data_IF_557689266836
#
_entry.id   IF_557689266836
#
_cell.length_a   1.000
_cell.length_b   1.000
_cell.length_c   1.000
_cell.angle_alpha   90.00
_cell.angle_beta   90.00
_cell.angle_gamma   90.00
#
_symmetry.space_group_name_H-M   'P 1'
#
loop_
_entity.id
_entity.type
_entity.pdbx_description
1 polymer ?
#
# COMPACT_ATOMS: atom_id res chain seq x y z
N UNK A 1 5.21 6.61 -15.06
CA UNK A 1 6.14 5.53 -16.24
C UNK A 1 7.11 4.91 -15.22
N UNK A 2 6.88 4.96 -14.01
CA UNK A 2 7.99 5.38 -12.98
C UNK A 2 7.56 3.97 -12.33
N UNK A 3 6.88 2.62 -12.56
CA UNK A 3 6.16 1.26 -12.23
C UNK A 3 5.45 0.90 -13.55
N UNK A 4 6.35 0.66 -14.67
CA UNK A 4 5.98 -0.36 -15.75
C UNK A 4 7.24 -1.40 -16.13
N UNK A 5 6.68 -2.39 -16.68
CA UNK A 5 7.94 -2.96 -17.07
C UNK A 5 8.17 -2.62 -18.66
N UNK A 6 8.94 -2.82 -19.29
CA UNK A 6 9.23 -2.34 -20.45
C UNK A 6 8.35 -2.41 -22.01
N UNK A 7 7.16 -3.15 -21.47
CA UNK A 7 6.27 -3.25 -22.69
C UNK A 7 5.27 -2.36 -22.07
N UNK A 8 5.27 -1.22 -20.96
CA UNK A 8 4.37 -1.13 -20.76
C UNK A 8 3.30 -1.16 -19.93
N UNK A 9 3.04 -1.93 -19.20
CA UNK A 9 2.71 -2.74 -18.68
C UNK A 9 2.88 -2.56 -17.35
N UNK A 10 1.65 -2.31 -16.31
CA UNK A 10 2.32 -2.29 -14.76
C UNK A 10 2.98 -3.00 -13.99
N UNK A 11 3.71 -3.01 -13.43
CA UNK A 11 4.65 -3.71 -12.20
C UNK A 11 3.22 -3.41 -10.75
N UNK A 12 2.30 -2.70 -11.02
CA UNK A 12 1.52 -2.74 -9.78
C UNK A 12 0.82 -4.01 -10.05
N UNK A 13 0.76 -4.73 -9.63
CA UNK A 13 -0.59 -5.97 -8.93
C UNK A 13 -1.63 -6.01 -8.95
N UNK A 14 -1.44 -5.52 -7.84
CA UNK A 14 -3.12 -5.02 -7.27
C UNK A 14 -2.65 -3.33 -6.12
N UNK A 15 -3.89 -2.99 -6.24
CA UNK A 15 -3.97 -1.36 -5.21
C UNK A 15 -5.43 -1.91 -4.34
N UNK A 16 -5.44 -2.11 -3.15
CA UNK A 16 -6.57 -2.08 -2.32
C UNK A 16 -6.41 -0.78 -1.53
N UNK A 17 -7.58 -0.02 -2.56
CA UNK A 17 -7.97 1.18 -1.87
C UNK A 17 -8.77 1.33 -0.33
N UNK A 18 -8.58 1.37 0.94
CA UNK A 18 -9.32 1.19 1.55
C UNK A 18 -10.55 2.47 1.83
N UNK A 19 -10.02 3.50 1.04
CA UNK A 19 -10.86 4.70 1.32
C UNK A 19 -11.86 4.61 -0.10
N UNK A 20 -12.15 3.63 -0.81
CA UNK A 20 -13.26 3.19 -1.96
C UNK A 20 -14.65 3.36 -1.29
N UNK A 21 -15.58 3.88 -1.48
CA UNK A 21 -16.76 3.23 -0.80
C UNK A 21 -17.44 1.54 -2.11
N UNK A 22 -17.80 1.26 -0.74
CA UNK A 22 -18.40 -0.57 -1.29
C UNK A 22 -17.28 -1.24 -0.75
N UNK A 23 -17.71 -3.18 -0.69
CA UNK A 23 -16.57 -3.65 0.17
C UNK A 23 -16.95 -5.14 -1.29
N UNK A 24 -15.85 -5.71 -1.55
CA UNK A 24 -15.47 -7.01 -2.25
C UNK A 24 -15.48 -8.27 -1.90
N UNK A 25 -15.54 -9.32 -2.19
CA UNK A 25 -14.65 -10.23 -1.91
C UNK A 25 -13.24 -10.05 -1.58
N UNK A 26 -13.00 -10.76 -0.16
CA UNK A 26 -11.90 -10.95 -0.15
C UNK A 26 -11.42 -9.59 0.69
N UNK A 27 -11.96 -8.85 1.23
CA UNK A 27 -11.64 -7.17 1.69
C UNK A 27 -12.50 -6.93 2.77
N UNK A 28 -12.74 -6.41 4.13
CA UNK A 28 -13.71 -5.87 4.76
C UNK A 28 -14.17 -4.98 3.77
N UNK A 29 -13.93 -3.95 3.48
CA UNK A 29 -14.60 -3.13 2.91
C UNK A 29 -13.40 -1.93 2.29
N UNK A 30 -13.48 -1.16 1.28
CA UNK A 30 -13.33 -0.50 -0.08
C UNK A 30 -12.78 -1.58 -1.13
N UNK A 31 -11.88 -1.26 -2.10
CA UNK A 31 -11.85 -2.05 -3.75
C UNK A 31 -10.76 -2.28 -4.00
N UNK A 32 -10.41 -3.25 -4.56
CA UNK A 32 -9.47 -3.78 -4.47
C UNK A 32 -9.46 -3.80 -6.39
N UNK A 33 -8.18 -3.39 -6.82
CA UNK A 33 -7.90 -3.42 -8.60
C UNK A 33 -6.99 -4.00 -8.90
N UNK A 34 -7.09 -4.71 -9.72
CA UNK A 34 -5.90 -5.98 -10.08
C UNK A 34 -5.31 -5.07 -11.20
N UNK A 35 -4.00 -6.35 -11.86
CA UNK A 35 -3.48 -5.05 -12.84
C UNK A 35 -3.60 -5.34 -14.28
N UNK A 36 -4.76 -6.26 -14.67
CA UNK A 36 -5.78 -6.04 -15.50
C UNK A 36 -6.40 -4.59 -15.67
N UNK A 37 -6.91 -4.38 -14.75
CA UNK A 37 -7.50 -3.22 -14.80
C UNK A 37 -6.84 -1.81 -14.68
N UNK A 38 -5.86 -2.01 -13.96
CA UNK A 38 -4.61 -1.10 -14.45
C UNK A 38 -4.33 -0.83 -15.56
N UNK A 39 -3.87 -2.01 -15.93
CA UNK A 39 -3.47 -2.02 -17.45
C UNK A 39 -4.50 -1.75 -18.67
N UNK A 40 -5.87 -1.81 -18.12
CA UNK A 40 -7.00 -1.11 -19.40
C UNK A 40 -7.00 0.36 -19.12
N UNK A 41 -6.93 1.12 -17.80
CA UNK A 41 -6.67 2.20 -16.97
C UNK A 41 -5.74 2.98 -18.03
N UNK A 42 -4.79 2.62 -18.21
CA UNK A 42 -3.77 2.92 -18.66
C UNK A 42 -3.50 3.59 -20.25
N UNK A 43 -4.38 2.51 -20.99
CA UNK A 43 -4.48 2.60 -21.96
C UNK A 43 -6.09 3.63 -22.44
N UNK A 44 -7.02 3.55 -21.49
CA UNK A 44 -7.76 5.29 -21.73
C UNK A 44 -7.50 6.24 -21.34
N UNK A 45 -8.58 7.15 -22.62
CA UNK A 45 -8.69 8.38 -22.43
C UNK A 45 -8.27 9.15 -21.00
N UNK A 46 -9.37 8.70 -20.18
CA UNK A 46 -9.58 8.82 -18.57
C UNK A 46 -9.00 8.20 -17.95
N UNK A 47 -8.13 7.52 -17.33
CA UNK A 47 -7.37 6.69 -16.54
C UNK A 47 -8.27 6.34 -14.83
N UNK A 48 -8.20 7.92 -14.76
CA UNK A 48 -8.97 7.85 -13.51
C UNK A 48 -10.81 7.85 -13.14
N UNK A 49 -11.22 7.57 -14.50
CA UNK A 49 -12.43 6.68 -14.29
C UNK A 49 -12.75 5.46 -14.27
N UNK A 50 -11.95 4.82 -14.35
CA UNK A 50 -11.51 3.07 -14.21
C UNK A 50 -10.87 2.51 -12.69
N UNK A 51 -9.52 3.45 -12.57
CA UNK A 51 -9.23 2.83 -11.64
C UNK A 51 -8.80 4.93 -10.43
N UNK A 52 -10.14 4.89 -9.83
CA UNK A 52 -9.84 6.39 -9.40
C UNK A 52 -8.86 6.62 -7.67
N UNK A 53 -8.14 5.53 -8.53
CA UNK A 53 -6.99 5.98 -6.73
C UNK A 53 -5.93 7.08 -6.99
N UNK A 54 -5.50 7.95 -5.98
CA UNK A 54 -4.91 8.93 -5.92
C UNK A 54 -3.96 8.61 -4.60
N UNK A 55 -3.02 9.74 -4.76
CA UNK A 55 -2.17 9.46 -3.38
C UNK A 55 -1.80 11.13 -3.20
N UNK A 56 -2.71 11.88 -2.42
CA UNK A 56 -3.18 13.28 -1.94
C UNK A 56 -1.65 13.76 -1.01
N UNK A 57 -1.07 12.87 -0.67
CA UNK A 57 -0.37 13.39 0.44
C UNK A 57 1.49 13.42 -0.37
N UNK A 58 1.52 12.07 -1.63
CA UNK A 58 2.44 12.11 -2.40
C UNK A 58 3.85 11.22 -1.78
N UNK A 59 3.72 10.98 -0.34
CA UNK A 59 4.42 10.29 0.99
C UNK A 59 4.68 8.73 0.22
N UNK A 60 3.35 8.18 -0.18
CA UNK A 60 3.73 6.12 -0.37
C UNK A 60 3.79 6.31 -1.67
N UNK A 61 3.94 7.43 -2.83
CA UNK A 61 3.88 7.29 -4.21
C UNK A 61 6.01 7.61 -4.05
N UNK A 62 5.91 8.84 -3.39
CA UNK A 62 7.63 8.86 -3.15
C UNK A 62 8.21 7.89 -2.98
N UNK A 63 7.98 7.14 -1.16
CA UNK A 63 8.90 6.22 -1.19
C UNK A 63 8.30 4.83 -1.77
N UNK A 64 7.43 4.38 -2.47
CA UNK A 64 7.51 3.61 -3.72
C UNK A 64 8.26 3.90 -4.83
N UNK A 65 8.40 4.59 -5.06
CA UNK A 65 9.53 5.64 -6.08
C UNK A 65 11.18 5.01 -5.44
N UNK A 66 11.15 5.25 -4.35
CA UNK A 66 12.54 5.41 -3.67
C UNK A 66 12.93 3.59 -3.74
N UNK A 67 12.30 2.67 -3.29
CA UNK A 67 11.73 1.25 -3.42
C UNK A 67 11.80 0.39 -4.59
N UNK A 68 11.45 1.04 -5.56
CA UNK A 68 11.12 0.15 -6.53
C UNK A 68 11.23 0.85 -7.75
N UNK A 69 11.21 2.36 -8.12
CA UNK A 69 10.94 2.83 -9.47
C UNK A 69 12.17 2.42 -10.68
N UNK A 70 11.37 2.57 -11.74
CA UNK A 70 12.41 2.50 -13.01
C UNK A 70 13.11 3.31 -12.75
N UNK A 71 14.29 3.08 -13.66
CA UNK A 71 15.88 3.68 -14.07
C UNK A 71 14.88 4.55 -15.09
N UNK A 72 15.59 5.78 -14.68
CA UNK A 72 15.65 7.02 -15.23
C UNK A 72 16.66 7.79 -15.60
N UNK A 73 17.09 7.09 -16.52
CA UNK A 73 18.76 7.26 -16.99
C UNK A 73 19.28 9.24 -17.21
N UNK A 74 17.96 10.06 -17.48
CA UNK A 74 18.17 11.02 -17.78
C UNK A 74 18.24 12.08 -16.49
N UNK A 75 17.87 11.10 -15.32
CA UNK A 75 17.89 11.73 -14.27
C UNK A 75 19.20 11.07 -13.06
N UNK A 76 19.49 10.39 -13.77
CA UNK A 76 20.13 9.35 -13.28
C UNK A 76 19.81 8.62 -11.45
N UNK A 77 19.04 8.06 -11.93
CA UNK A 77 17.81 7.67 -10.77
C UNK A 77 17.60 6.18 -11.02
N UNK A 78 17.65 5.48 -10.06
CA UNK A 78 16.55 4.73 -9.65
C UNK A 78 16.22 3.91 -8.43
N UNK A 79 15.49 3.61 -8.74
CA UNK A 79 14.79 2.73 -7.45
C UNK A 79 15.81 1.34 -6.57
N UNK A 80 15.73 0.83 -5.59
CA UNK A 80 16.71 -0.11 -4.90
C UNK A 80 16.06 -1.30 -5.69
N UNK A 81 14.68 -1.27 -6.15
CA UNK A 81 14.51 -2.76 -6.57
C UNK A 81 13.98 -2.56 -7.76
N UNK A 82 14.42 -2.07 -9.11
CA UNK A 82 13.39 -1.50 -9.73
C UNK A 82 12.99 -2.22 -10.74
N UNK A 83 12.63 -3.80 -10.79
CA UNK A 83 12.28 -4.91 -11.24
C UNK A 83 11.43 -5.51 -10.88
N UNK A 84 11.11 -5.24 -8.76
CA UNK A 84 10.23 -5.37 -8.26
C UNK A 84 8.93 -5.32 -8.66
N UNK A 85 8.04 -6.49 -8.36
CA UNK A 85 6.62 -6.33 -8.45
C UNK A 85 5.71 -5.62 -7.04
N UNK A 86 4.99 -4.77 -7.45
CA UNK A 86 4.21 -4.14 -6.37
C UNK A 86 2.80 -4.48 -5.87
N UNK A 87 2.35 -4.53 -4.81
CA UNK A 87 1.07 -4.50 -4.20
C UNK A 87 1.24 -3.38 -3.41
N UNK A 88 0.21 -2.63 -3.36
CA UNK A 88 -0.19 -0.84 -2.86
C UNK A 88 -1.00 -1.42 -1.83
N UNK A 89 -1.42 -1.03 -0.94
CA UNK A 89 -2.62 -0.40 -0.11
C UNK A 89 -2.58 1.01 0.71
N UNK A 90 -4.05 1.64 -0.29
CA UNK A 90 -3.99 3.00 0.08
C UNK A 90 -4.70 2.78 1.44
N UNK A 91 -4.14 3.46 2.39
CA UNK A 91 -4.85 3.35 4.28
C UNK A 91 -5.94 4.85 3.89
N UNK A 92 -7.04 4.51 4.70
CA UNK A 92 -7.92 5.11 4.99
C UNK A 92 -7.23 6.05 6.08
N UNK A 93 -7.80 7.64 5.89
CA UNK A 93 -7.73 8.40 7.40
C UNK A 93 -8.58 7.77 8.31
N UNK A 94 -7.88 8.16 9.75
CA UNK A 94 -8.52 7.94 11.11
C UNK A 94 -10.05 8.83 10.87
N UNK A 95 -11.07 7.99 11.55
CA UNK A 95 -12.48 8.60 11.55
C UNK A 95 -12.20 10.68 12.25
N UNK A 96 -12.57 11.61 11.90
CA UNK A 96 -12.87 12.78 13.02
C UNK A 96 -12.66 12.29 14.89
N UNK A 97 -13.88 11.75 14.52
CA UNK A 97 -14.26 11.56 16.68
C UNK A 97 -12.85 10.51 17.60
N UNK A 98 -11.98 10.05 16.43
CA UNK A 98 -11.06 8.99 16.57
C UNK A 98 -9.65 10.21 16.80
N UNK A 99 -9.61 11.27 15.49
CA UNK A 99 -8.79 12.08 15.60
C UNK A 99 -8.95 12.97 16.95
N UNK A 100 -10.17 13.29 17.13
CA UNK A 100 -10.55 14.07 17.96
C UNK A 100 -10.05 13.53 20.06
N UNK A 101 -10.61 12.41 19.95
CA UNK A 101 -10.14 11.77 20.55
C UNK A 101 -8.94 11.30 21.41
N UNK A 102 -7.86 11.48 20.24
CA UNK A 102 -6.32 11.60 20.46
C UNK A 102 -5.90 12.56 20.41
N UNK A 103 -6.57 14.33 20.08
CA UNK A 103 -5.98 15.30 20.21
C UNK A 103 -4.97 15.49 18.93
N UNK A 104 -5.35 15.38 18.05
CA UNK A 104 -5.25 14.95 16.67
C UNK A 104 -5.73 15.88 15.83
N UNK A 105 -5.16 16.99 15.30
CA UNK A 105 -5.57 17.88 14.17
C UNK A 105 -6.55 17.25 13.40
N UNK A 106 -7.44 17.85 12.79
CA UNK A 106 -8.37 17.38 11.78
C UNK A 106 -7.65 17.14 10.94
N UNK A 107 -7.07 18.05 10.14
CA UNK A 107 -6.28 17.90 8.35
C UNK A 107 -4.30 17.04 8.99
N UNK A 108 -4.34 17.04 10.12
CA UNK A 108 -3.32 15.57 10.23
C UNK A 108 -3.30 14.54 10.15
N UNK A 109 -2.44 13.80 8.96
CA UNK A 109 -2.71 12.74 8.32
C UNK A 109 -2.63 11.53 9.36
N UNK A 110 -3.56 10.63 9.88
CA UNK A 110 -3.90 9.51 11.06
C UNK A 110 -4.00 8.74 10.31
N UNK A 111 -3.67 6.92 10.54
CA UNK A 111 -4.34 5.72 10.69
C UNK A 111 -4.48 5.17 11.49
N UNK A 112 -5.60 4.18 11.68
CA UNK A 112 -5.81 3.25 12.44
C UNK A 112 -5.21 2.22 12.55
N UNK A 113 -4.80 1.19 13.36
CA UNK A 113 -3.86 0.35 13.58
C UNK A 113 -4.85 -0.83 13.24
N UNK A 114 -6.13 -1.00 13.61
CA UNK A 114 -6.34 -2.29 12.46
C UNK A 114 -6.88 -2.37 11.15
N UNK A 115 -6.98 -1.13 10.87
CA UNK A 115 -6.90 -1.44 9.06
C UNK A 115 -5.46 -1.43 8.73
N UNK A 116 -4.32 -1.03 9.31
CA UNK A 116 -3.05 -1.14 9.00
C UNK A 116 -3.16 -2.38 8.99
N UNK A 117 -3.50 -3.68 10.24
CA UNK A 117 -3.34 -4.96 10.39
C UNK A 117 -4.10 -5.66 9.48
N UNK A 118 -4.97 -4.87 9.06
CA UNK A 118 -5.81 -5.15 7.35
C UNK A 118 -5.27 -5.39 6.48
N UNK A 119 -4.85 -4.36 6.25
CA UNK A 119 -3.72 -4.50 4.83
C UNK A 119 -2.50 -5.24 5.07
N UNK A 120 -1.95 -5.74 6.16
CA UNK A 120 -0.77 -6.47 6.17
C UNK A 120 -1.35 -7.82 5.64
N UNK A 121 -2.40 -8.25 6.16
CA UNK A 121 -3.43 -9.44 6.35
C UNK A 121 -3.71 -9.86 4.72
N UNK A 122 -3.81 -8.63 3.95
CA UNK A 122 -4.30 -8.41 2.44
C UNK A 122 -2.99 -8.63 1.83
N UNK A 123 -1.89 -8.11 2.17
CA UNK A 123 -0.50 -8.48 1.15
C UNK A 123 0.28 -9.92 1.71
N UNK A 124 -0.25 -10.21 2.60
CA UNK A 124 0.18 -11.63 3.27
C UNK A 124 -0.44 -12.54 2.37
N UNK A 125 -1.83 -12.74 2.44
CA UNK A 125 -2.51 -13.41 1.86
C UNK A 125 -2.98 -13.61 0.45
N UNK A 126 -2.23 -12.33 -0.65
CA UNK A 126 -2.09 -12.29 -1.51
C UNK A 126 -0.83 -12.65 -2.73
N UNK A 127 0.16 -12.33 -1.45
CA UNK A 127 1.76 -13.27 -1.86
C UNK A 127 1.56 -14.72 -1.52
N UNK A 128 1.20 -15.27 -0.78
CA UNK A 128 1.02 -16.93 -0.55
C UNK A 128 -0.08 -17.65 -1.34
N UNK A 129 -1.21 -16.99 -1.98
CA UNK A 129 -1.53 -17.35 -3.38
C UNK A 129 -0.94 -17.34 -4.15
N UNK A 130 -0.35 -16.33 -4.33
CA UNK A 130 0.68 -16.31 -5.77
C UNK A 130 2.01 -17.38 -5.28
N UNK A 131 2.66 -17.52 -4.36
CA UNK A 131 3.67 -18.45 -3.93
C UNK A 131 4.60 -17.90 -3.75
N UNK A 132 4.80 -16.16 -3.71
CA UNK A 132 5.90 -15.34 -4.11
C UNK A 132 5.91 -14.82 -2.60
N UNK A 133 7.22 -14.83 -2.70
CA UNK A 133 7.90 -14.19 -1.72
C UNK A 133 7.81 -12.80 -1.41
N UNK A 134 7.64 -11.83 -0.69
CA UNK A 134 7.53 -10.72 -0.14
C UNK A 134 8.58 -10.04 0.65
N UNK A 135 8.68 -8.37 0.73
CA UNK A 135 9.45 -7.84 1.23
C UNK A 135 7.40 -6.50 1.57
N UNK A 136 7.52 -6.35 3.00
CA UNK A 136 6.34 -5.09 3.46
C UNK A 136 7.26 -3.85 3.95
N UNK A 137 6.83 -3.07 3.04
CA UNK A 137 7.22 -1.56 3.25
C UNK A 137 6.47 -0.57 4.22
N UNK A 138 6.87 -0.54 5.23
CA UNK A 138 5.59 0.52 6.27
C UNK A 138 6.48 1.97 6.97
N UNK A 139 5.75 2.89 6.01
CA UNK A 139 5.94 3.82 5.84
C UNK A 139 5.64 5.02 6.76
N UNK A 140 5.01 4.60 7.73
CA UNK A 140 4.67 5.07 8.87
C UNK A 140 4.61 4.74 10.27
N UNK A 141 4.79 5.67 11.17
CA UNK A 141 5.23 5.37 12.63
C UNK A 141 4.55 6.05 13.74
N UNK A 142 4.34 5.59 14.66
CA UNK A 142 3.87 6.14 15.96
C UNK A 142 4.52 6.70 17.14
N UNK A 143 4.05 7.89 17.64
CA UNK A 143 4.69 8.42 18.57
C UNK A 143 3.87 7.79 20.26
N UNK A 144 2.62 6.62 20.15
CA UNK A 144 1.94 6.22 21.27
C UNK A 144 2.84 4.79 21.01
N UNK A 145 2.81 4.38 22.53
CA UNK A 145 2.97 3.20 23.80
C UNK A 145 4.50 3.42 23.86
N UNK A 146 5.10 2.09 24.38
CA UNK A 146 5.90 1.76 24.78
C UNK A 146 7.22 1.79 24.49
N UNK A 147 7.25 1.66 22.85
CA UNK A 147 8.25 1.12 22.16
C UNK A 147 9.08 0.22 22.64
N UNK A 148 8.58 -0.82 22.85
CA UNK A 148 9.53 -1.91 23.60
C UNK A 148 9.09 -3.07 22.95
N UNK A 149 7.76 -3.20 21.73
CA UNK A 149 8.10 -4.21 20.80
C UNK A 149 6.70 -5.17 21.23
N UNK A 150 5.69 -4.65 22.09
CA UNK A 150 4.81 -5.04 23.11
C UNK A 150 3.56 -4.70 22.47
N UNK A 151 3.03 -3.56 21.97
CA UNK A 151 2.16 -3.38 21.18
C UNK A 151 1.34 -3.88 20.18
N UNK A 152 -0.06 -4.09 20.25
CA UNK A 152 -0.74 -5.09 18.85
C UNK A 152 -0.16 -5.16 17.79
N UNK A 153 0.34 -3.94 17.17
CA UNK A 153 1.04 -4.16 15.87
C UNK A 153 2.28 -4.93 15.93
N UNK A 154 2.72 -4.38 16.61
CA UNK A 154 4.10 -5.12 17.11
C UNK A 154 4.41 -6.36 17.51
N UNK A 155 3.51 -6.92 17.99
CA UNK A 155 3.57 -8.61 18.62
C UNK A 155 2.75 -9.05 17.13
N UNK A 156 1.57 -8.24 16.64
CA UNK A 156 1.70 -9.41 15.01
C UNK A 156 2.52 -9.08 14.27
N UNK A 157 3.30 -7.97 14.33
CA UNK A 157 4.37 -8.40 13.25
C UNK A 157 5.41 -9.35 14.06
N UNK A 158 5.77 -9.34 15.06
CA UNK A 158 7.04 -10.32 15.21
C UNK A 158 5.83 -11.79 15.18
N UNK A 159 4.53 -11.67 15.16
CA UNK A 159 3.76 -13.40 15.02
C UNK A 159 4.20 -13.77 13.11
N UNK A 160 3.62 -13.11 12.61
CA UNK A 160 3.64 -13.34 11.07
C UNK A 160 5.23 -13.60 10.82
N UNK A 161 6.52 -12.85 11.21
CA UNK A 161 8.00 -12.63 10.79
C UNK A 161 8.53 -14.07 11.38
N UNK A 162 7.92 -15.01 12.17
CA UNK A 162 8.09 -16.12 12.60
C UNK A 162 7.68 -17.35 11.58
N UNK A 163 6.87 -16.66 10.36
CA UNK A 163 6.22 -17.96 9.86
C UNK A 163 7.30 -18.21 8.43
N UNK A 164 7.50 -19.52 8.90
CA UNK A 164 8.61 -19.67 7.10
C UNK A 164 8.76 -18.50 6.10
N UNK A 165 9.02 -17.99 5.47
CA UNK A 165 8.68 -18.04 3.87
C UNK A 165 8.87 -18.85 3.19
N UNK A 166 7.49 -18.63 2.48
CA UNK A 166 7.18 -20.18 1.00
C UNK A 166 7.71 -19.38 -0.36
#
# INVERSE_FOLDING_TARGET
>A
PVFRFGDGSSRILAIWDQTAEGGEEGVPFGKVYFQEQINEALKSEDPQSMVPVTDEIGHGTFMSGLAAGNVVEEEGFTGIAPNAELVVVKLRQAQICLKKFWFIGEDTPAYEENDLIGAIDFLIAYALEREKDMVIYLGISSGQGDHNGRGALAAYLNLISLQPGR
#
